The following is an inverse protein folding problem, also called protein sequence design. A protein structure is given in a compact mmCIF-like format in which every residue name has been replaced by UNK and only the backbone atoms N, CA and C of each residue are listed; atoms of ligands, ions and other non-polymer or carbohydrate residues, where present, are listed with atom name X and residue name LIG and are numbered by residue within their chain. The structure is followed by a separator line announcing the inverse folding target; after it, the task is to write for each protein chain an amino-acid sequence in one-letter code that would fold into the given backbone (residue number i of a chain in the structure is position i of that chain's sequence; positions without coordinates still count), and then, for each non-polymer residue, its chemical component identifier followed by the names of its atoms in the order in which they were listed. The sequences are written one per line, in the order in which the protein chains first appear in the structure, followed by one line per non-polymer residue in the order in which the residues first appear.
data_IF_185685152749
#
_entry.id   IF_185685152749
#
_cell.length_a   1.000
_cell.length_b   1.000
_cell.length_c   1.000
_cell.angle_alpha   90.00
_cell.angle_beta   90.00
_cell.angle_gamma   90.00
#
_symmetry.space_group_name_H-M   'P 1'
#
loop_
_entity.id
_entity.type
_entity.pdbx_description
1 polymer ?
#
# COMPACT_ATOMS: atom_id res chain seq x y z
N UNK A 1 -3.25 46.38 4.22
CA UNK A 1 -4.28 45.59 4.95
C UNK A 1 -4.18 45.47 6.14
N UNK A 2 -3.03 44.35 6.81
CA UNK A 2 -3.14 44.47 8.15
C UNK A 2 -2.28 45.37 9.35
N UNK A 3 -1.93 45.69 8.37
CA UNK A 3 -1.22 46.95 9.17
C UNK A 3 -2.18 48.36 9.34
N UNK A 4 -2.95 48.52 8.83
CA UNK A 4 -4.04 49.70 8.48
C UNK A 4 -5.08 49.16 9.47
N UNK A 5 -5.40 48.02 9.91
CA UNK A 5 -5.91 47.51 10.87
C UNK A 5 -5.80 47.05 12.12
N UNK A 6 -4.27 47.34 12.41
CA UNK A 6 -3.49 47.08 13.39
C UNK A 6 -4.06 46.14 14.32
N UNK A 7 -3.56 44.71 13.30
CA UNK A 7 -3.80 43.26 13.80
C UNK A 7 -3.03 42.91 13.89
N UNK A 8 -3.31 41.74 15.03
CA UNK A 8 -2.74 41.17 15.99
C UNK A 8 -3.01 39.63 15.88
N UNK A 9 -1.62 38.74 16.73
CA UNK A 9 -1.30 37.75 16.80
C UNK A 9 -1.68 37.05 15.04
N UNK A 10 -1.52 35.50 14.92
CA UNK A 10 -1.67 35.30 13.84
C UNK A 10 -2.70 35.19 12.97
N UNK A 11 -3.04 35.72 11.82
CA UNK A 11 -3.96 35.33 10.77
C UNK A 11 -3.38 35.33 9.55
N UNK A 12 -4.75 34.44 8.54
CA UNK A 12 -4.50 34.31 6.99
C UNK A 12 -4.86 34.98 6.20
N UNK A 13 -4.61 36.12 5.00
CA UNK A 13 -5.49 36.62 4.22
C UNK A 13 -5.04 35.87 3.37
N UNK A 14 -6.56 35.60 2.47
CA UNK A 14 -6.51 34.58 1.41
C UNK A 14 -7.24 35.65 0.26
N UNK A 15 -6.75 35.21 -0.85
CA UNK A 15 -6.95 35.68 -2.18
C UNK A 15 -7.00 34.20 -3.37
N UNK A 16 -7.84 34.78 -4.27
CA UNK A 16 -8.19 34.62 -5.48
C UNK A 16 -6.74 34.34 -6.50
N UNK A 17 -6.28 34.22 -7.29
CA UNK A 17 -5.18 34.44 -8.68
C UNK A 17 -6.12 34.01 -9.72
N UNK A 18 -6.14 34.69 -10.84
CA UNK A 18 -6.57 34.33 -11.96
C UNK A 18 -5.42 34.14 -12.81
N UNK A 19 -5.24 34.02 -14.15
CA UNK A 19 -4.56 33.04 -15.07
C UNK A 19 -3.50 34.73 -15.62
N UNK A 20 -3.76 35.74 -15.69
CA UNK A 20 -3.24 36.76 -15.97
C UNK A 20 -2.35 37.08 -14.62
N UNK A 21 -2.44 36.67 -13.04
CA UNK A 21 -1.29 36.66 -12.20
C UNK A 21 -2.51 37.89 -11.23
N UNK A 22 -3.56 38.33 -11.53
CA UNK A 22 -4.27 39.53 -11.11
C UNK A 22 -4.75 38.69 -9.78
N UNK A 23 -4.62 39.44 -8.65
CA UNK A 23 -4.68 38.63 -7.25
C UNK A 23 -5.69 39.55 -6.61
N UNK A 24 -7.45 38.61 -6.36
CA UNK A 24 -9.05 38.68 -5.44
C UNK A 24 -8.88 38.70 -3.93
N UNK A 25 -8.90 39.63 -2.88
CA UNK A 25 -8.63 39.71 -1.92
C UNK A 25 -10.27 38.47 -1.70
N UNK A 26 -10.48 37.50 -0.91
CA UNK A 26 -11.22 37.07 -0.57
C UNK A 26 -12.06 36.97 1.02
N UNK A 27 -11.31 36.44 1.94
CA UNK A 27 -11.37 36.50 3.28
C UNK A 27 -9.84 36.95 4.31
N UNK A 28 -10.51 37.27 5.07
CA UNK A 28 -8.98 37.06 6.39
C UNK A 28 -9.38 36.20 7.65
N UNK A 29 -8.88 35.05 7.67
CA UNK A 29 -8.98 33.91 8.91
C UNK A 29 -8.26 34.50 9.88
N UNK A 30 -9.18 34.41 11.10
CA UNK A 30 -8.08 35.90 11.97
C UNK A 30 -7.67 34.76 12.90
N UNK A 31 -7.39 33.45 12.72
CA UNK A 31 -7.05 32.62 13.97
C UNK A 31 -5.28 31.48 12.98
N UNK A 32 -5.00 31.12 13.41
CA UNK A 32 -4.02 29.57 12.93
C UNK A 32 -5.00 28.65 12.17
N UNK A 33 -4.37 28.50 11.04
CA UNK A 33 -5.18 27.83 10.45
C UNK A 33 -4.55 25.98 10.20
N UNK A 34 -5.27 25.24 9.46
CA UNK A 34 -4.89 23.56 9.40
C UNK A 34 -3.75 23.28 9.01
N UNK A 35 -3.79 24.16 7.96
CA UNK A 35 -1.92 23.97 7.00
C UNK A 35 -1.06 24.60 7.50
N UNK A 36 -1.12 25.53 8.91
CA UNK A 36 0.61 26.30 8.96
C UNK A 36 1.56 25.10 9.07
N UNK A 37 1.08 24.18 9.14
CA UNK A 37 2.54 23.39 9.53
C UNK A 37 3.15 23.50 8.13
N UNK A 38 2.91 23.51 6.97
CA UNK A 38 3.59 23.73 5.69
C UNK A 38 4.40 25.03 5.68
N UNK A 39 3.90 26.02 6.27
CA UNK A 39 4.44 27.34 6.33
C UNK A 39 5.84 27.18 7.46
N UNK A 40 5.44 26.71 8.59
CA UNK A 40 6.35 25.92 9.72
C UNK A 40 7.60 24.92 8.70
N UNK A 41 7.66 24.37 8.07
CA UNK A 41 8.32 23.44 7.66
C UNK A 41 9.32 24.07 6.91
N UNK A 42 8.91 25.34 5.67
CA UNK A 42 10.19 26.06 4.47
C UNK A 42 10.53 27.37 5.54
N UNK A 43 9.90 27.72 6.42
CA UNK A 43 10.43 29.13 6.88
C UNK A 43 11.24 28.75 8.31
N UNK A 44 10.95 27.66 9.13
CA UNK A 44 11.32 27.41 10.21
C UNK A 44 11.07 28.48 11.54
N UNK A 45 9.93 28.43 11.64
CA UNK A 45 9.45 29.48 12.47
C UNK A 45 8.26 28.26 12.92
N UNK A 46 7.90 28.63 13.99
CA UNK A 46 7.51 27.50 14.93
C UNK A 46 5.66 28.88 15.08
N UNK A 47 4.73 28.84 14.81
CA UNK A 47 3.67 29.57 14.68
C UNK A 47 2.98 29.46 15.93
N UNK A 48 3.14 28.35 16.56
CA UNK A 48 1.93 28.18 17.65
C UNK A 48 2.61 29.08 18.61
N UNK A 49 3.41 28.33 18.82
CA UNK A 49 4.66 29.08 20.11
C UNK A 49 4.92 30.92 19.87
N UNK A 50 5.06 31.18 18.77
CA UNK A 50 4.85 32.61 18.14
C UNK A 50 3.67 33.54 18.79
N UNK A 51 2.42 32.87 18.79
CA UNK A 51 1.16 33.01 18.76
C UNK A 51 1.24 33.33 20.38
N UNK A 52 1.88 32.01 21.54
CA UNK A 52 1.81 31.83 22.61
C UNK A 52 2.32 33.41 23.24
N UNK A 53 3.58 33.51 22.45
CA UNK A 53 4.75 34.66 22.97
C UNK A 53 4.20 36.19 22.96
N UNK A 54 3.74 36.15 21.55
CA UNK A 54 2.69 37.37 21.14
C UNK A 54 1.88 37.62 22.33
N UNK A 55 0.64 36.69 22.57
CA UNK A 55 -0.17 36.97 23.24
C UNK A 55 0.43 37.39 24.60
N UNK A 56 1.64 36.87 25.16
CA UNK A 56 2.48 37.16 26.44
C UNK A 56 3.06 38.59 26.20
N UNK A 57 2.72 39.48 25.57
CA UNK A 57 3.52 40.66 25.40
C UNK A 57 5.07 40.67 24.33
N UNK A 58 4.92 39.85 23.94
CA UNK A 58 6.37 39.70 23.34
C UNK A 58 6.27 40.64 21.98
N UNK A 59 7.07 41.27 21.58
CA UNK A 59 7.44 42.24 20.07
C UNK A 59 7.51 40.97 18.80
N UNK A 60 7.48 40.98 17.51
CA UNK A 60 8.23 39.86 16.34
C UNK A 60 9.71 40.47 16.30
N UNK A 61 10.29 41.57 16.64
CA UNK A 61 11.60 41.86 16.69
C UNK A 61 12.18 40.97 17.78
N UNK A 62 11.31 41.15 18.72
CA UNK A 62 11.88 40.13 19.89
C UNK A 62 12.00 38.91 20.17
N UNK A 63 10.94 38.09 19.04
CA UNK A 63 11.13 37.25 18.67
C UNK A 63 12.17 36.53 17.36
N UNK A 64 12.64 37.71 16.93
CA UNK A 64 13.42 38.19 15.62
C UNK A 64 12.72 37.10 14.38
N UNK A 65 11.44 37.74 14.23
CA UNK A 65 10.46 37.33 13.30
C UNK A 65 10.40 38.70 12.75
N UNK A 66 11.18 39.38 12.09
CA UNK A 66 11.75 40.44 11.24
C UNK A 66 11.65 40.33 9.42
N UNK A 67 10.85 40.85 8.89
CA UNK A 67 10.66 40.62 7.39
C UNK A 67 12.29 40.43 6.24
N UNK A 68 13.35 40.31 6.67
CA UNK A 68 14.52 40.71 6.63
C UNK A 68 15.29 39.20 6.73
N UNK A 69 14.91 39.03 7.95
CA UNK A 69 15.19 37.28 8.69
C UNK A 69 14.42 36.07 7.93
N UNK A 70 13.08 36.52 7.19
CA UNK A 70 12.24 35.58 6.83
C UNK A 70 12.61 34.93 5.47
N UNK A 71 12.74 33.21 5.55
CA UNK A 71 13.32 33.05 4.27
C UNK A 71 12.32 31.85 3.86
N UNK A 72 12.58 31.30 2.79
CA UNK A 72 12.01 30.20 2.81
C UNK A 72 13.06 29.09 1.67
N UNK A 73 12.80 28.16 2.36
CA UNK A 73 13.76 26.87 2.04
C UNK A 73 13.03 25.63 1.88
N UNK A 74 13.37 25.15 0.51
CA UNK A 74 12.70 24.83 -0.60
C UNK A 74 11.02 24.43 -0.27
N UNK A 75 10.28 22.90 -0.08
CA UNK A 75 8.82 22.99 -0.58
C UNK A 75 8.48 21.83 0.51
N UNK A 76 7.16 22.01 0.75
CA UNK A 76 6.24 21.45 2.11
C UNK A 76 4.84 21.68 1.49
N UNK A 77 4.29 19.82 1.94
CA UNK A 77 3.11 19.43 0.90
C UNK A 77 2.40 18.81 2.62
N UNK A 78 0.92 19.10 2.41
CA UNK A 78 0.33 18.60 3.51
C UNK A 78 -0.89 17.87 2.58
N UNK A 79 -0.99 16.39 3.99
CA UNK A 79 -2.30 15.51 3.08
C UNK A 79 -2.61 15.33 4.32
N UNK A 80 -4.13 15.69 4.65
CA UNK A 80 -5.52 15.66 5.61
C UNK A 80 -6.19 14.09 5.59
N UNK A 81 -5.49 13.09 6.04
CA UNK A 81 -6.02 11.73 5.97
C UNK A 81 -7.34 11.80 6.26
N UNK A 82 -8.93 11.57 6.11
CA UNK A 82 -9.26 11.59 6.51
C UNK A 82 -10.66 9.80 6.38
N UNK A 83 -11.71 9.48 7.62
CA UNK A 83 -12.16 8.49 7.18
C UNK A 83 -13.49 8.72 6.13
N UNK A 84 -13.03 9.72 5.16
CA UNK A 84 -14.27 10.01 4.19
C UNK A 84 -13.71 8.77 2.46
N UNK A 85 -14.90 8.25 2.50
CA UNK A 85 -14.69 6.77 1.30
C UNK A 85 -14.67 8.02 0.07
N UNK A 86 -13.61 7.82 -0.89
CA UNK A 86 -14.05 8.65 -2.25
C UNK A 86 -15.21 7.61 -3.31
N UNK A 87 -14.86 6.58 -2.81
CA UNK A 87 -15.90 5.15 -3.84
C UNK A 87 -17.49 5.63 -3.40
N UNK A 88 -17.54 6.20 -2.34
CA UNK A 88 -18.70 6.68 -2.23
C UNK A 88 -19.35 8.25 -1.48
N UNK A 89 -18.53 8.89 -2.77
CA UNK A 89 -18.87 10.83 -2.63
C UNK A 89 -18.32 10.82 -1.47
N UNK A 90 -17.03 10.33 -0.75
CA UNK A 90 -16.15 11.12 0.33
C UNK A 90 -17.24 11.01 1.69
N UNK A 91 -18.29 10.14 1.43
CA UNK A 91 -19.22 9.91 2.99
C UNK A 91 -18.23 9.43 3.97
N UNK A 92 -18.14 9.77 4.95
CA UNK A 92 -17.30 9.94 6.61
C UNK A 92 -17.44 8.19 6.52
N UNK A 93 -16.61 7.03 6.71
CA UNK A 93 -16.59 6.12 7.37
C UNK A 93 -16.45 6.34 9.05
N UNK A 94 -17.48 5.14 9.85
CA UNK A 94 -16.95 5.47 11.70
C UNK A 94 -17.07 4.22 12.06
N UNK A 95 -16.50 4.19 13.30
CA UNK A 95 -16.26 2.73 14.01
C UNK A 95 -14.48 2.60 14.46
N UNK A 96 -14.32 1.43 14.96
CA UNK A 96 -13.09 1.67 15.75
C UNK A 96 -12.27 1.25 14.93
N UNK A 97 -11.14 2.06 15.42
CA UNK A 97 -9.36 1.76 14.72
C UNK A 97 -9.09 0.35 15.40
N UNK A 98 -8.85 -0.49 14.39
CA UNK A 98 -8.57 -1.87 14.59
C UNK A 98 -6.81 -2.00 14.45
N UNK A 99 -6.31 -1.08 14.04
CA UNK A 99 -4.90 -0.85 13.44
C UNK A 99 -4.26 0.20 13.11
N UNK A 100 -3.81 1.08 13.58
CA UNK A 100 -2.24 2.22 12.78
C UNK A 100 -1.46 2.00 12.67
N UNK A 101 -0.81 2.47 11.73
CA UNK A 101 0.75 2.47 11.85
C UNK A 101 0.93 3.44 11.07
N UNK A 102 1.37 4.15 12.07
CA UNK A 102 2.12 6.33 11.56
C UNK A 102 3.17 5.66 10.68
N UNK A 103 3.34 6.40 9.52
CA UNK A 103 4.68 6.38 8.96
C UNK A 103 5.59 7.42 9.48
N UNK A 104 6.95 6.86 9.47
CA UNK A 104 8.20 8.02 9.64
C UNK A 104 9.02 8.15 8.81
N UNK A 105 10.09 8.77 9.01
CA UNK A 105 11.38 9.07 7.83
C UNK A 105 11.75 10.80 7.92
N UNK A 106 12.75 10.57 7.73
CA UNK A 106 13.12 12.38 7.56
C UNK A 106 12.19 13.25 6.80
N UNK A 107 12.46 14.78 7.13
CA UNK A 107 11.08 15.37 6.27
C UNK A 107 9.72 15.11 6.60
N UNK A 108 9.22 13.72 6.89
CA UNK A 108 7.98 13.99 7.48
C UNK A 108 7.48 14.05 8.94
N UNK A 109 6.59 14.70 8.95
CA UNK A 109 5.89 15.26 9.99
C UNK A 109 4.49 14.86 10.22
N UNK A 110 3.97 14.61 11.26
CA UNK A 110 2.65 13.86 11.83
C UNK A 110 2.00 14.98 13.16
N UNK A 111 0.57 15.37 12.39
CA UNK A 111 0.04 15.80 13.91
C UNK A 111 -1.06 15.30 13.75
N UNK A 112 -1.28 14.21 14.70
CA UNK A 112 -2.15 13.31 14.86
C UNK A 112 -3.62 13.54 15.59
N UNK A 113 -4.13 13.43 14.45
CA UNK A 113 -5.76 13.16 15.39
C UNK A 113 -6.26 12.56 16.63
N UNK A 114 -7.59 12.06 16.16
CA UNK A 114 -7.80 10.38 16.95
C UNK A 114 -7.20 8.90 16.34
N UNK A 115 -6.29 9.08 15.19
CA UNK A 115 -5.75 8.61 15.10
C UNK A 115 -4.64 7.48 15.79
N UNK A 116 -5.42 6.51 16.72
CA UNK A 116 -4.80 5.56 17.15
C UNK A 116 -5.65 4.40 17.32
N UNK A 117 -5.01 3.05 17.65
CA UNK A 117 -5.80 1.61 18.01
C UNK A 117 -6.45 2.01 18.82
N UNK A 118 -7.76 1.42 19.23
CA UNK A 118 -8.89 1.38 19.49
C UNK A 118 -9.60 2.38 19.58
N UNK A 119 -9.31 3.82 19.09
CA UNK A 119 -10.04 5.14 19.10
C UNK A 119 -11.30 4.99 18.28
N UNK A 120 -12.59 5.05 18.88
CA UNK A 120 -13.82 5.36 18.42
C UNK A 120 -14.16 6.24 17.65
N UNK A 121 -14.18 6.33 16.25
CA UNK A 121 -14.84 7.73 15.36
C UNK A 121 -16.08 7.70 15.26
N UNK A 122 -16.55 8.81 15.61
CA UNK A 122 -17.68 9.01 15.82
C UNK A 122 -18.70 9.50 15.19
N UNK A 123 -19.51 9.98 14.76
CA UNK A 123 -20.25 11.07 13.37
C UNK A 123 -20.08 12.12 13.83
N UNK A 124 -19.94 13.13 15.20
CA UNK A 124 -20.05 14.31 15.47
C UNK A 124 -18.84 15.12 15.38
N UNK A 125 -17.81 14.43 14.74
CA UNK A 125 -16.98 15.98 14.48
C UNK A 125 -16.04 15.58 13.28
N UNK A 126 -15.38 16.21 12.70
CA UNK A 126 -14.59 16.06 11.53
C UNK A 126 -13.54 14.34 10.99
N UNK A 127 -13.98 14.41 9.94
CA UNK A 127 -13.27 13.01 9.67
C UNK A 127 -12.32 12.86 9.57
N UNK A 128 -11.60 14.11 10.23
CA UNK A 128 -9.46 13.89 10.14
C UNK A 128 -9.03 13.03 11.66
N UNK A 129 -8.12 12.05 10.26
CA UNK A 129 -7.50 10.89 11.40
C UNK A 129 -5.97 11.42 11.78
N UNK A 130 -5.66 11.58 10.59
CA UNK A 130 -3.78 12.44 10.45
C UNK A 130 -3.73 13.33 9.90
N UNK A 131 -3.02 14.62 10.11
CA UNK A 131 -1.77 15.45 9.01
C UNK A 131 -0.99 15.00 8.96
N UNK A 132 -0.33 14.57 7.43
CA UNK A 132 0.65 13.95 7.15
C UNK A 132 1.82 15.29 6.40
N UNK A 133 2.55 15.83 6.61
CA UNK A 133 3.38 16.88 6.08
C UNK A 133 4.60 16.45 5.74
N UNK A 134 4.86 16.79 4.81
CA UNK A 134 6.27 16.36 3.75
C UNK A 134 7.25 17.36 3.92
N UNK A 135 8.44 17.41 3.50
CA UNK A 135 9.64 18.76 3.87
C UNK A 135 10.48 17.88 2.62
N UNK A 136 11.15 18.83 1.67
CA UNK A 136 12.26 18.57 0.87
C UNK A 136 12.33 19.71 0.32
N UNK A 137 13.64 19.79 -0.79
CA UNK A 137 14.64 20.80 -0.96
C UNK A 137 13.58 21.10 -2.68
N UNK A 138 13.04 20.07 -3.20
CA UNK A 138 12.16 19.84 -4.48
C UNK A 138 11.04 19.70 -4.27
N UNK A 139 10.26 20.26 -4.81
CA UNK A 139 8.57 19.93 -4.52
C UNK A 139 8.23 18.47 -4.99
N UNK A 140 8.96 17.89 -6.00
CA UNK A 140 9.11 16.38 -6.55
C UNK A 140 9.45 15.58 -5.27
N UNK A 141 10.45 15.85 -4.78
CA UNK A 141 10.77 15.12 -3.26
C UNK A 141 10.06 14.89 -2.58
N UNK A 142 9.21 16.24 -2.19
CA UNK A 142 8.22 16.33 -1.40
C UNK A 142 6.81 15.34 -1.59
N UNK A 143 6.62 15.44 -3.07
CA UNK A 143 5.52 14.51 -3.28
C UNK A 143 6.05 13.28 -3.13
N UNK A 144 7.31 12.76 -3.36
CA UNK A 144 7.48 11.19 -3.21
C UNK A 144 7.56 10.76 -1.67
N UNK A 145 8.23 11.49 -0.74
CA UNK A 145 8.07 11.55 0.29
C UNK A 145 6.84 11.23 1.32
N UNK A 146 5.64 12.23 0.63
CA UNK A 146 4.72 12.16 0.94
C UNK A 146 3.85 11.17 0.66
N UNK A 147 3.97 10.90 -0.79
CA UNK A 147 2.94 9.29 -1.16
C UNK A 147 4.02 8.02 -0.40
N UNK A 148 4.84 8.30 -0.24
CA UNK A 148 5.67 7.07 0.69
C UNK A 148 5.07 7.15 1.75
N UNK A 149 4.81 8.06 2.60
CA UNK A 149 4.38 8.00 4.20
C UNK A 149 2.89 7.56 3.76
N UNK A 150 1.99 8.27 2.71
CA UNK A 150 1.09 6.98 2.55
C UNK A 150 0.32 6.31 2.61
N UNK A 151 1.18 5.23 1.44
CA UNK A 151 1.84 4.11 1.46
C UNK A 151 2.13 3.25 2.62
N UNK A 152 3.17 3.94 3.68
CA UNK A 152 3.21 3.36 4.69
C UNK A 152 2.08 3.66 5.82
N UNK A 153 1.45 4.29 6.00
CA UNK A 153 0.48 4.35 6.88
C UNK A 153 -0.57 3.46 6.61
N UNK A 154 -1.13 2.40 7.76
CA UNK A 154 -2.12 1.01 7.85
C UNK A 154 -3.24 1.92 8.60
N UNK A 155 -4.50 1.60 8.25
CA UNK A 155 -5.53 1.96 8.95
C UNK A 155 -6.10 1.17 8.99
N UNK A 156 -7.20 0.59 9.50
CA UNK A 156 -7.67 -0.38 9.94
C UNK A 156 -9.09 0.07 10.86
N UNK A 157 -10.35 -1.03 10.28
CA UNK A 157 -11.03 -1.09 11.20
C UNK A 157 -12.59 0.42 10.04
N UNK A 158 -11.50 1.20 9.52
CA UNK A 158 -12.42 2.51 8.70
C UNK A 158 -12.10 2.38 7.38
N UNK A 159 -12.48 3.00 6.16
CA UNK A 159 -12.40 3.53 5.49
C UNK A 159 -11.29 4.90 5.53
N UNK A 160 -10.68 5.59 4.00
CA UNK A 160 -9.98 6.21 4.09
C UNK A 160 -9.77 7.30 3.07
N UNK A 161 -9.43 8.13 2.94
CA UNK A 161 -9.31 8.74 1.49
C UNK A 161 -7.61 8.66 0.55
N UNK A 162 -6.86 8.05 1.72
CA UNK A 162 -5.36 8.18 1.37
C UNK A 162 -4.86 7.38 -0.28
N UNK A 163 -5.78 6.98 -0.70
CA UNK A 163 -5.95 6.25 -2.19
C UNK A 163 -6.21 7.94 -2.85
N UNK A 164 -6.96 8.25 -2.97
CA UNK A 164 -7.41 9.27 -3.47
C UNK A 164 -6.44 10.14 -3.33
N UNK A 165 -5.57 10.87 -2.02
CA UNK A 165 -4.26 11.49 -2.19
C UNK A 165 -3.51 10.60 -3.20
N UNK A 166 -2.82 9.93 -2.87
CA UNK A 166 -1.83 9.13 -3.79
C UNK A 166 -2.17 9.31 -5.23
N UNK A 167 -2.97 9.37 -5.64
CA UNK A 167 -3.81 9.34 -7.49
C UNK A 167 -3.33 10.73 -7.67
N UNK A 168 -3.61 11.85 -6.76
CA UNK A 168 -3.07 13.32 -6.78
C UNK A 168 -2.20 13.13 -6.53
N UNK A 169 -0.83 12.89 -5.87
CA UNK A 169 0.20 13.08 -6.09
C UNK A 169 1.43 12.83 -6.62
N UNK A 170 0.20 11.47 -7.97
CA UNK A 170 1.19 11.32 -8.92
C UNK A 170 0.71 11.92 -10.50
N UNK A 171 -0.51 13.20 -9.87
CA UNK A 171 -0.74 13.57 -11.33
C UNK A 171 0.59 14.89 -11.95
N UNK A 172 0.94 14.98 -12.92
CA UNK A 172 2.08 15.34 -13.49
C UNK A 172 1.47 17.01 -12.97
N UNK A 173 0.57 17.66 -13.29
CA UNK A 173 -0.36 18.74 -13.64
C UNK A 173 0.43 19.67 -12.22
N UNK A 174 -0.69 18.24 -10.91
CA UNK A 174 0.22 18.77 -9.75
C UNK A 174 1.41 19.01 -9.32
N UNK A 175 2.49 17.80 -9.85
CA UNK A 175 3.43 17.97 -9.33
C UNK A 175 4.57 19.23 -9.92
N UNK A 176 4.23 19.80 -11.22
CA UNK A 176 4.41 20.42 -12.05
C UNK A 176 3.94 22.09 -11.05
N UNK A 177 3.01 22.28 -10.06
CA UNK A 177 2.16 23.31 -10.00
C UNK A 177 1.31 23.90 -10.83
N UNK A 178 0.99 23.12 -11.62
CA UNK A 178 -0.38 23.81 -12.80
C UNK A 178 -1.41 23.49 -12.47
N UNK A 179 -2.49 23.48 -11.28
CA UNK A 179 -3.39 23.77 -10.68
C UNK A 179 -4.59 24.26 -10.29
N UNK A 180 -5.56 24.78 -10.70
CA UNK A 180 -6.39 25.45 -10.33
C UNK A 180 -7.73 25.02 -8.91
N UNK A 181 -8.42 25.49 -8.99
CA UNK A 181 -9.58 25.15 -7.39
C UNK A 181 -10.19 24.11 -8.57
N UNK A 182 -10.35 23.86 -10.09
CA UNK A 182 -11.33 22.86 -10.25
C UNK A 182 -10.36 21.30 -11.06
N UNK A 183 -9.32 21.27 -10.45
CA UNK A 183 -8.18 20.30 -10.76
C UNK A 183 -9.09 18.78 -10.86
N UNK A 184 -9.11 18.79 -9.33
CA UNK A 184 -10.22 17.48 -8.89
C UNK A 184 -11.16 17.10 -9.92
N UNK A 185 -12.33 17.73 -10.17
CA UNK A 185 -13.93 17.84 -10.62
C UNK A 185 -12.85 17.87 -12.12
N UNK A 186 -12.04 18.50 -13.01
CA UNK A 186 -11.55 17.93 -14.08
C UNK A 186 -10.49 16.69 -14.59
N UNK A 187 -10.46 16.03 -13.10
CA UNK A 187 -9.64 14.60 -13.36
C UNK A 187 -10.55 13.93 -12.96
N UNK A 188 -11.31 13.11 -12.82
CA UNK A 188 -12.42 12.01 -12.73
C UNK A 188 -11.85 10.93 -12.38
N UNK A 189 -10.26 10.43 -12.96
CA UNK A 189 -10.02 9.63 -13.00
C UNK A 189 -9.01 8.88 -11.38
N UNK A 190 -9.27 10.14 -10.91
CA UNK A 190 -8.37 10.58 -9.21
C UNK A 190 -9.47 9.29 -8.42
N UNK A 191 -10.78 9.30 -8.42
CA UNK A 191 -11.37 8.53 -8.09
C UNK A 191 -11.36 6.84 -8.10
N UNK A 192 -10.19 6.41 -9.33
CA UNK A 192 -10.50 4.99 -9.28
C UNK A 192 -9.24 4.60 -8.45
N UNK A 193 -9.83 3.71 -7.30
CA UNK A 193 -8.92 3.70 -6.48
C UNK A 193 -8.78 1.92 -6.25
N UNK A 194 -7.23 1.59 -6.71
CA UNK A 194 -7.08 -0.02 -6.68
C UNK A 194 -6.75 -0.27 -5.03
N UNK A 195 -7.55 -0.98 -5.14
CA UNK A 195 -8.07 -2.36 -4.04
C UNK A 195 -6.51 -2.94 -3.63
N UNK A 196 -6.30 -2.64 -2.69
CA UNK A 196 -5.25 -3.40 -1.55
C UNK A 196 -5.41 -4.95 -1.36
N UNK A 197 -4.90 -5.67 -2.23
CA UNK A 197 -5.36 -7.58 -1.98
C UNK A 197 -5.27 -8.15 -0.44
N UNK A 198 -4.52 -7.40 0.72
CA UNK A 198 -4.76 -7.65 1.69
C UNK A 198 -4.44 -8.89 2.51
N UNK A 199 -3.58 -8.84 1.73
CA UNK A 199 -2.83 -10.88 1.80
C UNK A 199 -2.99 -11.31 3.44
N UNK A 200 -2.17 -10.89 3.78
CA UNK A 200 -1.50 -10.68 5.46
C UNK A 200 -3.08 -10.63 5.83
N UNK A 201 -3.67 -9.64 6.36
CA UNK A 201 -4.91 -10.07 7.10
C UNK A 201 -6.45 -11.15 6.94
N UNK A 202 -6.45 -11.45 5.42
CA UNK A 202 -7.16 -12.72 5.34
C UNK A 202 -6.46 -14.10 5.41
N UNK A 203 -5.04 -13.96 5.26
CA UNK A 203 -4.12 -15.34 6.00
C UNK A 203 -4.13 -15.37 7.31
N UNK A 204 -4.37 -14.42 8.03
CA UNK A 204 -4.35 -14.00 9.63
C UNK A 204 -6.20 -14.72 10.01
N UNK A 205 -6.89 -14.61 9.20
CA UNK A 205 -8.23 -14.48 9.38
C UNK A 205 -8.63 -16.05 9.03
N UNK A 206 -8.07 -16.48 7.94
CA UNK A 206 -8.08 -17.92 7.75
C UNK A 206 -7.87 -18.98 8.87
N UNK A 207 -6.14 -18.24 9.47
CA UNK A 207 -5.32 -19.10 10.55
C UNK A 207 -6.50 -18.75 11.76
N UNK A 208 -6.51 -17.78 12.29
CA UNK A 208 -7.81 -17.57 13.04
C UNK A 208 -9.12 -18.60 13.16
N UNK A 209 -10.11 -18.65 11.97
CA UNK A 209 -10.61 -19.20 11.40
C UNK A 209 -10.89 -21.12 11.65
N UNK A 210 -9.78 -21.67 11.32
CA UNK A 210 -9.15 -22.65 10.84
C UNK A 210 -8.80 -23.37 12.55
N UNK A 211 -8.09 -22.23 13.70
CA UNK A 211 -7.93 -22.86 15.07
C UNK A 211 -9.12 -22.85 15.70
N UNK A 212 -9.60 -21.94 15.39
CA UNK A 212 -11.17 -21.89 16.58
C UNK A 212 -12.38 -22.37 16.57
N UNK A 213 -12.56 -22.34 14.76
CA UNK A 213 -14.05 -23.29 14.80
C UNK A 213 -13.75 -24.80 13.73
N UNK A 214 -11.95 -25.01 13.29
CA UNK A 214 -11.49 -26.18 13.14
C UNK A 214 -11.60 -26.01 11.37
N UNK A 215 -11.08 -27.10 10.82
CA UNK A 215 -11.13 -27.22 9.18
C UNK A 215 -12.58 -27.45 8.99
N UNK A 216 -12.81 -27.18 7.84
CA UNK A 216 -14.73 -27.15 6.74
C UNK A 216 -14.48 -29.08 6.97
N UNK A 217 -15.62 -29.57 7.65
CA UNK A 217 -15.58 -30.92 7.66
C UNK A 217 -16.21 -31.68 6.65
N UNK A 218 -16.89 -30.47 5.55
CA UNK A 218 -17.65 -31.44 4.77
C UNK A 218 -16.54 -31.34 3.26
N UNK A 219 -15.20 -30.63 3.41
CA UNK A 219 -14.21 -30.70 2.46
C UNK A 219 -13.50 -32.14 2.93
N UNK A 220 -14.05 -33.00 3.88
CA UNK A 220 -13.52 -33.95 4.03
C UNK A 220 -12.40 -34.04 5.61
N UNK A 221 -12.63 -33.18 6.28
CA UNK A 221 -11.42 -33.26 7.44
C UNK A 221 -12.50 -34.41 8.88
N UNK A 222 -10.77 -34.42 9.24
CA UNK A 222 -11.65 -35.71 10.26
C UNK A 222 -10.86 -35.09 11.45
N UNK A 223 -11.09 -35.03 12.03
CA UNK A 223 -11.05 -34.45 13.75
C UNK A 223 -10.13 -35.32 14.45
N UNK A 224 -10.24 -36.98 14.05
CA UNK A 224 -9.42 -38.43 14.81
C UNK A 224 -8.39 -38.64 14.00
N UNK A 225 -8.00 -37.65 13.05
CA UNK A 225 -6.78 -37.78 12.52
C UNK A 225 -6.10 -36.29 12.75
N UNK A 226 -5.62 -35.86 13.52
CA UNK A 226 -4.73 -34.75 13.94
C UNK A 226 -3.89 -34.40 12.61
N UNK A 227 -3.04 -33.13 12.22
CA UNK A 227 -2.09 -33.32 11.22
C UNK A 227 -0.43 -33.78 11.39
N UNK A 228 -0.29 -34.52 10.75
CA UNK A 228 1.05 -35.27 11.56
C UNK A 228 2.32 -34.17 12.01
N UNK A 229 2.71 -34.54 13.11
CA UNK A 229 3.95 -34.03 13.94
C UNK A 229 4.90 -33.46 12.99
N UNK A 230 5.33 -34.75 12.05
CA UNK A 230 6.74 -34.59 11.42
C UNK A 230 6.69 -34.30 10.21
N UNK A 231 7.42 -33.49 9.42
CA UNK A 231 7.62 -33.18 8.05
C UNK A 231 8.18 -34.27 7.23
N UNK A 232 7.67 -34.61 6.25
CA UNK A 232 7.77 -34.87 5.35
C UNK A 232 9.64 -35.05 4.74
N UNK A 233 10.58 -36.26 4.58
CA UNK A 233 11.37 -36.08 4.26
C UNK A 233 11.71 -35.65 2.47
N UNK A 234 12.03 -34.22 2.35
CA UNK A 234 12.10 -34.05 0.73
C UNK A 234 13.52 -34.69 -0.10
N UNK A 235 13.40 -35.17 -0.59
CA UNK A 235 14.33 -35.56 -0.96
C UNK A 235 15.44 -35.37 -2.40
N UNK A 236 16.36 -34.48 -2.00
CA UNK A 236 17.59 -33.78 -2.62
C UNK A 236 17.96 -35.05 -3.89
N UNK A 237 17.53 -34.47 -4.96
CA UNK A 237 18.01 -35.39 -6.16
C UNK A 237 18.90 -34.78 -6.69
N UNK A 238 19.88 -34.52 -7.08
CA UNK A 238 20.52 -33.60 -7.75
C UNK A 238 20.31 -34.47 -9.20
N UNK A 239 20.34 -33.54 -10.89
CA UNK A 239 20.42 -33.96 -11.62
C UNK A 239 21.80 -34.69 -12.16
N UNK A 240 21.65 -35.55 -13.00
CA UNK A 240 23.07 -36.10 -13.64
C UNK A 240 23.68 -34.95 -14.25
N UNK A 241 25.00 -34.84 -14.54
CA UNK A 241 25.35 -33.99 -15.70
C UNK A 241 25.03 -34.83 -16.90
N UNK A 242 24.32 -33.77 -17.74
CA UNK A 242 24.64 -34.34 -19.00
C UNK A 242 25.52 -34.44 -19.62
N UNK A 243 25.30 -35.87 -20.30
CA UNK A 243 26.42 -36.85 -20.79
C UNK A 243 26.45 -36.54 -22.47
N UNK A 244 27.31 -35.70 -23.32
CA UNK A 244 27.89 -36.08 -24.40
C UNK A 244 26.66 -37.32 -25.39
N UNK A 245 25.79 -36.75 -25.97
CA UNK A 245 24.64 -37.88 -26.33
C UNK A 245 24.01 -38.68 -25.80
N UNK A 246 23.31 -37.62 -24.95
CA UNK A 246 22.27 -38.09 -23.79
C UNK A 246 20.94 -37.99 -24.77
N UNK A 247 20.11 -38.89 -24.69
CA UNK A 247 18.67 -39.05 -25.55
C UNK A 247 17.84 -37.93 -24.91
N UNK A 248 16.98 -37.30 -25.90
CA UNK A 248 16.18 -36.35 -25.34
C UNK A 248 14.97 -36.78 -25.08
N UNK A 249 14.51 -36.57 -24.01
CA UNK A 249 13.20 -36.91 -23.26
C UNK A 249 12.03 -36.73 -24.10
N UNK A 250 11.06 -37.38 -24.08
CA UNK A 250 9.61 -37.96 -25.08
C UNK A 250 9.01 -36.02 -24.89
N UNK A 251 9.32 -35.45 -23.50
CA UNK A 251 8.64 -34.09 -23.50
C UNK A 251 9.50 -33.14 -24.42
N UNK A 252 10.90 -33.07 -24.40
CA UNK A 252 11.56 -32.36 -25.48
C UNK A 252 11.31 -33.05 -27.12
N UNK A 253 11.40 -34.24 -27.26
CA UNK A 253 11.24 -34.55 -28.64
C UNK A 253 9.20 -33.88 -29.22
N UNK A 254 8.65 -34.25 -28.28
CA UNK A 254 6.92 -33.31 -28.35
C UNK A 254 7.10 -32.00 -28.42
N UNK A 255 8.22 -31.12 -27.66
CA UNK A 255 8.00 -28.98 -27.89
C UNK A 255 8.48 -28.64 -28.81
N UNK A 256 9.45 -29.69 -29.45
CA UNK A 256 10.75 -29.37 -30.42
C UNK A 256 10.64 -30.16 -31.94
N UNK A 257 9.93 -31.09 -31.94
CA UNK A 257 9.44 -31.73 -33.41
C UNK A 257 7.92 -32.30 -33.00
N UNK A 258 6.76 -31.85 -32.60
CA UNK A 258 5.48 -32.06 -32.79
C UNK A 258 4.89 -34.00 -32.04
N UNK A 259 3.86 -33.92 -32.38
CA UNK A 259 3.14 -34.99 -31.83
C UNK A 259 3.48 -36.23 -32.45
N UNK A 260 3.65 -36.09 -33.50
CA UNK A 260 4.20 -37.34 -34.95
C UNK A 260 5.60 -37.60 -34.92
N UNK A 261 6.67 -36.79 -34.31
CA UNK A 261 7.89 -37.57 -33.64
C UNK A 261 7.33 -37.89 -32.67
N UNK A 262 7.41 -37.41 -31.65
CA UNK A 262 6.59 -38.13 -30.12
C UNK A 262 6.56 -39.78 -30.54
N UNK A 263 5.15 -39.91 -30.85
CA UNK A 263 4.59 -40.96 -31.67
C UNK A 263 5.23 -42.21 -32.26
N UNK A 264 6.30 -41.81 -33.23
CA UNK A 264 7.42 -42.39 -33.61
C UNK A 264 8.80 -42.75 -32.61
N UNK A 265 8.71 -41.78 -31.38
CA UNK A 265 9.89 -42.00 -30.58
C UNK A 265 9.35 -43.08 -29.62
N UNK A 266 7.92 -42.92 -29.15
CA UNK A 266 7.38 -43.87 -28.62
C UNK A 266 7.24 -45.54 -28.81
N UNK A 267 7.22 -45.70 -30.04
CA UNK A 267 7.02 -46.74 -30.95
C UNK A 267 8.38 -47.76 -31.12
N UNK A 268 9.45 -46.68 -31.01
CA UNK A 268 10.92 -46.96 -31.27
C UNK A 268 10.85 -47.29 -29.70
N UNK A 269 10.49 -47.21 -28.62
CA UNK A 269 11.00 -47.61 -27.16
C UNK A 269 11.25 -49.24 -26.96
N UNK A 270 11.90 -49.56 -26.81
CA UNK A 270 12.00 -51.65 -26.32
C UNK A 270 11.55 -51.71 -24.62
N UNK A 271 11.41 -50.48 -23.91
CA UNK A 271 11.48 -50.77 -22.62
C UNK A 271 9.57 -50.30 -22.78
N UNK A 272 8.97 -50.87 -21.37
CA UNK A 272 7.54 -50.18 -21.19
C UNK A 272 7.57 -49.19 -20.77
N UNK A 273 6.95 -48.23 -21.03
CA UNK A 273 7.10 -46.73 -20.59
C UNK A 273 5.92 -47.12 -19.84
N UNK A 274 6.04 -45.66 -18.67
CA UNK A 274 5.28 -45.55 -17.63
C UNK A 274 4.34 -44.32 -17.51
N UNK A 275 3.45 -44.02 -17.00
CA UNK A 275 2.97 -42.98 -16.28
C UNK A 275 2.79 -42.96 -15.13
N UNK A 276 3.21 -41.83 -14.37
CA UNK A 276 3.27 -41.50 -13.42
C UNK A 276 1.84 -41.14 -12.69
N UNK A 277 0.40 -41.72 -12.05
CA UNK A 277 -0.51 -40.76 -11.57
C UNK A 277 -0.93 -40.79 -10.54
N UNK A 278 0.33 -40.42 -9.40
CA UNK A 278 0.67 -40.09 -8.24
C UNK A 278 -0.18 -38.48 -8.05
N UNK A 279 0.23 -37.47 -8.77
CA UNK A 279 -0.01 -36.33 -8.55
C UNK A 279 -1.35 -35.94 -9.59
N UNK A 280 -2.50 -36.82 -9.77
CA UNK A 280 -3.87 -36.95 -10.39
C UNK A 280 -4.95 -38.27 -9.41
N UNK A 281 -4.53 -39.45 -10.71
CA UNK A 281 -5.81 -40.93 -9.97
C UNK A 281 -5.21 -41.32 -8.77
N UNK A 282 -4.68 -41.36 -8.18
CA UNK A 282 -3.47 -42.20 -7.23
C UNK A 282 -4.71 -41.49 -5.54
N UNK A 283 -4.41 -40.00 -5.46
CA UNK A 283 -5.23 -39.15 -4.15
C UNK A 283 -6.26 -38.88 -4.97
N UNK A 284 -6.97 -39.05 -5.92
CA UNK A 284 -8.46 -39.31 -6.47
C UNK A 284 -8.83 -40.49 -6.04
N UNK A 285 -8.39 -41.74 -6.12
CA UNK A 285 -9.09 -42.95 -5.50
C UNK A 285 -8.75 -43.04 -4.43
N UNK A 286 -7.67 -42.35 -3.51
CA UNK A 286 -7.56 -42.48 -2.19
C UNK A 286 -7.55 -41.41 -0.66
N UNK A 287 -7.22 -40.48 -1.54
CA UNK A 287 -7.36 -39.32 -0.79
C UNK A 287 -8.61 -38.20 -1.28
N UNK A 288 -9.79 -38.58 -1.76
CA UNK A 288 -10.91 -37.68 -2.42
C UNK A 288 -10.65 -36.31 -3.50
N UNK A 289 -9.16 -36.50 -4.02
CA UNK A 289 -8.61 -35.40 -5.04
C UNK A 289 -8.12 -34.29 -3.90
N UNK A 290 -7.79 -34.60 -2.79
CA UNK A 290 -7.23 -33.64 -1.94
C UNK A 290 -5.92 -33.00 -1.75
N UNK A 291 -5.13 -33.93 -2.73
CA UNK A 291 -3.36 -33.37 -2.76
C UNK A 291 -3.34 -32.03 -2.99
N UNK A 292 -2.57 -31.09 -2.32
CA UNK A 292 -2.65 -29.93 -2.35
C UNK A 292 -1.37 -29.59 -3.13
N UNK A 293 -1.16 -28.47 -3.84
CA UNK A 293 -0.12 -28.28 -4.87
C UNK A 293 1.48 -27.41 -3.96
N UNK A 294 0.78 -27.53 -2.95
CA UNK A 294 2.08 -27.12 -1.95
C UNK A 294 3.21 -28.35 -1.41
N UNK A 295 1.90 -29.63 -1.35
CA UNK A 295 3.00 -30.59 -1.10
C UNK A 295 3.20 -31.51 -2.82
N UNK A 296 2.85 -31.30 -3.50
CA UNK A 296 3.23 -31.81 -5.26
C UNK A 296 4.51 -30.77 -5.55
N UNK A 297 4.15 -29.62 -5.11
CA UNK A 297 5.83 -28.53 -5.55
C UNK A 297 6.79 -28.98 -4.86
N UNK A 298 6.86 -29.48 -3.40
CA UNK A 298 7.74 -29.83 -2.77
C UNK A 298 9.12 -31.37 -3.35
N UNK A 299 7.88 -31.94 -4.18
CA UNK A 299 8.82 -33.01 -4.24
C UNK A 299 8.77 -32.99 -5.84
N UNK A 300 8.24 -31.84 -6.88
CA UNK A 300 8.61 -31.90 -8.27
C UNK A 300 10.29 -31.82 -8.73
N UNK A 301 10.69 -31.39 -8.31
CA UNK A 301 12.23 -31.53 -8.87
C UNK A 301 12.62 -32.93 -8.69
N UNK A 302 12.35 -33.86 -7.72
CA UNK A 302 12.99 -35.30 -7.22
C UNK A 302 12.40 -35.91 -8.60
N UNK A 303 10.99 -35.50 -8.34
CA UNK A 303 10.17 -36.52 -9.30
C UNK A 303 10.46 -36.37 -11.14
N UNK A 304 10.99 -34.80 -11.48
CA UNK A 304 11.37 -35.04 -12.65
C UNK A 304 13.29 -35.22 -13.02
N UNK A 305 13.84 -35.28 -12.15
CA UNK A 305 14.78 -36.16 -12.22
C UNK A 305 14.74 -37.61 -12.30
N UNK A 306 14.15 -38.23 -11.07
CA UNK A 306 13.73 -39.79 -11.23
C UNK A 306 12.91 -40.64 -12.27
N UNK A 307 12.14 -39.49 -12.80
CA UNK A 307 11.20 -39.97 -13.70
C UNK A 307 11.41 -38.91 -15.49
N UNK A 308 12.75 -38.81 -15.69
CA UNK A 308 13.33 -38.17 -16.83
C UNK A 308 12.56 -38.60 -17.99
N UNK A 309 12.26 -40.09 -17.76
CA UNK A 309 12.22 -41.52 -18.77
C UNK A 309 10.82 -41.80 -19.18
N UNK A 310 10.09 -41.33 -18.39
CA UNK A 310 8.88 -41.79 -17.98
C UNK A 310 8.17 -40.92 -19.46
N UNK A 311 7.03 -41.78 -19.67
CA UNK A 311 5.84 -41.56 -20.80
C UNK A 311 4.96 -39.98 -19.98
N UNK A 312 4.77 -40.06 -19.38
CA UNK A 312 4.20 -38.78 -18.80
C UNK A 312 4.18 -38.92 -17.07
N UNK A 313 3.52 -37.91 -16.90
CA UNK A 313 2.96 -37.80 -15.34
C UNK A 313 1.91 -37.35 -15.72
#
# INVERSE_FOLDING_TARGET
MCREVQYKNAGTVEFLVDQQGNHFFIEINPRIQVEHTVTEQITGIDLVQSQIRVAGGATLPELGLTQDKISVKGHAMQCRVTTENPAKDFQPDFGVIEAFRSPTGMGIRLDDGPGFVGANITPHYDSLLVKVTAHAMRRTDCAVKLRRALEELRVRGVKTNKRFLINVLQQPDFLEGIVDTNFIAANPQLLDIDRSSNRGQKLLRYIAEVIVNGPDMDLGADLRFPPAKVDPPVPLIAPSPKQPGERKSLRQIYVEQGPKAFARAVRAEKKTLITDTTWRDAHQSLLATRARTYDLKKIADATKVTLKDAYSL
#
